data_IF_347136483338
#
_entry.id   IF_347136483338
#
_cell.length_a   1.000
_cell.length_b   1.000
_cell.length_c   1.000
_cell.angle_alpha   90.00
_cell.angle_beta   90.00
_cell.angle_gamma   90.00
#
_symmetry.space_group_name_H-M   'P 1'
#
loop_
_entity.id
_entity.type
_entity.pdbx_description
1 polymer ?
#
# COMPACT_ATOMS: atom_id res chain seq x y z
N UNK A 1 -13.88 -7.44 6.03
CA UNK A 1 -15.21 -6.79 6.45
C UNK A 1 -14.74 -5.53 7.11
N UNK A 2 -14.93 -4.88 7.13
CA UNK A 2 -14.87 -3.41 7.61
C UNK A 2 -15.57 -3.29 8.95
N UNK A 3 -15.57 -3.09 10.01
CA UNK A 3 -15.40 -2.75 11.28
C UNK A 3 -16.72 -2.36 11.33
N UNK A 4 -16.83 -0.94 10.64
CA UNK A 4 -17.38 0.32 10.45
C UNK A 4 -17.89 -0.15 9.19
N UNK A 5 -18.77 -0.42 8.64
CA UNK A 5 -19.18 -0.44 7.29
C UNK A 5 -20.90 0.20 8.22
N UNK A 6 -21.70 1.34 7.03
CA UNK A 6 -22.67 2.19 7.20
C UNK A 6 -23.68 1.07 7.79
N UNK A 7 -24.03 0.18 6.75
CA UNK A 7 -24.87 -1.10 7.35
C UNK A 7 -24.67 -2.11 8.90
N UNK A 8 -23.63 -2.09 9.61
CA UNK A 8 -23.41 -2.86 10.92
C UNK A 8 -23.26 -0.86 11.89
N UNK A 9 -23.62 -0.16 11.55
CA UNK A 9 -23.82 1.15 12.12
C UNK A 9 -25.73 1.15 12.43
N UNK A 10 -26.12 1.04 10.95
CA UNK A 10 -27.49 1.37 10.61
C UNK A 10 -28.42 0.21 11.44
N UNK A 11 -28.06 -0.98 11.35
CA UNK A 11 -28.48 -2.33 12.31
C UNK A 11 -28.06 -2.58 14.05
N UNK A 12 -26.87 -1.56 14.32
CA UNK A 12 -27.06 -1.83 15.87
C UNK A 12 -27.98 -0.53 16.52
N UNK A 13 -28.03 0.90 15.48
CA UNK A 13 -28.71 2.01 15.82
C UNK A 13 -30.46 1.26 15.75
N UNK A 14 -30.73 0.48 14.75
CA UNK A 14 -31.94 -0.29 14.71
C UNK A 14 -32.25 -1.41 15.88
N UNK A 15 -31.62 -2.24 16.03
CA UNK A 15 -31.53 -3.32 16.96
C UNK A 15 -31.29 -2.73 18.35
N UNK A 16 -30.79 -1.57 18.79
CA UNK A 16 -31.09 -0.81 20.11
C UNK A 16 -32.90 -0.47 20.49
N UNK A 17 -33.11 0.47 19.34
CA UNK A 17 -34.43 0.61 19.18
C UNK A 17 -35.73 -0.17 19.40
N UNK A 18 -35.43 -1.34 18.85
CA UNK A 18 -36.59 -2.44 18.99
C UNK A 18 -36.14 -3.50 20.06
N UNK A 19 -34.56 -3.46 20.75
CA UNK A 19 -35.25 -3.83 22.29
C UNK A 19 -35.22 -3.55 23.16
N UNK A 20 -35.07 -1.63 22.83
CA UNK A 20 -35.80 -0.66 23.75
C UNK A 20 -37.47 -0.56 23.83
N UNK A 21 -37.63 -0.77 22.87
CA UNK A 21 -39.05 -1.32 22.37
C UNK A 21 -39.75 -2.33 22.95
N UNK A 22 -39.14 -3.41 22.71
CA UNK A 22 -39.76 -4.98 22.99
C UNK A 22 -40.10 -4.66 24.77
N UNK A 23 -38.21 -4.07 25.27
CA UNK A 23 -38.48 -4.16 26.83
C UNK A 23 -39.75 -3.22 27.13
N UNK A 24 -40.34 -2.04 26.77
CA UNK A 24 -41.53 -1.04 27.08
C UNK A 24 -42.73 -2.55 27.10
N UNK A 25 -43.01 -2.41 25.53
CA UNK A 25 -44.51 -3.72 25.13
C UNK A 25 -44.45 -4.79 26.51
N UNK A 26 -42.67 -5.50 26.31
CA UNK A 26 -43.04 -6.20 27.67
C UNK A 26 -43.18 -6.20 29.22
N UNK A 27 -42.43 -4.88 29.47
CA UNK A 27 -42.75 -3.98 30.77
C UNK A 27 -44.39 -4.01 30.68
N UNK A 28 -45.45 -3.25 29.36
CA UNK A 28 -46.46 -3.34 30.20
C UNK A 28 -47.00 -4.20 30.05
N UNK A 29 -47.20 -5.56 29.15
CA UNK A 29 -47.94 -5.89 29.03
C UNK A 29 -47.94 -7.64 30.11
N UNK A 30 -46.87 -7.37 30.94
CA UNK A 30 -46.40 -8.46 32.20
C UNK A 30 -45.94 -8.06 33.95
N UNK A 31 -46.27 -6.43 33.30
CA UNK A 31 -45.93 -6.02 34.84
C UNK A 31 -46.78 -6.21 35.68
N UNK A 32 -47.70 -6.88 36.13
CA UNK A 32 -48.90 -6.72 36.96
C UNK A 32 -48.53 -8.29 37.53
N UNK A 33 -47.89 -9.26 37.03
CA UNK A 33 -48.64 -11.29 37.65
C UNK A 33 -47.49 -11.96 37.38
N UNK A 34 -46.15 -11.61 37.63
CA UNK A 34 -44.97 -12.60 37.22
C UNK A 34 -43.89 -12.00 37.80
N UNK A 35 -43.61 -12.02 39.25
CA UNK A 35 -41.84 -12.02 40.40
C UNK A 35 -40.84 -12.71 39.24
N UNK A 36 -40.79 -13.79 38.86
CA UNK A 36 -39.58 -14.23 37.20
C UNK A 36 -39.78 -13.38 37.15
N UNK A 37 -40.07 -12.88 36.14
CA UNK A 37 -40.00 -11.77 34.89
C UNK A 37 -39.60 -10.47 35.60
N UNK A 38 -39.69 -10.48 37.03
CA UNK A 38 -39.65 -8.85 37.60
C UNK A 38 -38.35 -8.71 37.84
N UNK A 39 -37.70 -10.15 38.38
CA UNK A 39 -36.50 -10.30 38.84
C UNK A 39 -35.53 -10.48 38.42
N UNK A 40 -35.63 -11.18 37.35
CA UNK A 40 -34.61 -11.56 36.36
C UNK A 40 -34.51 -11.41 34.77
N UNK A 41 -36.06 -11.10 34.16
CA UNK A 41 -35.90 -10.74 32.98
C UNK A 41 -35.34 -8.64 32.58
N UNK A 42 -35.84 -8.46 33.68
CA UNK A 42 -35.79 -7.05 33.80
C UNK A 42 -34.76 -6.09 33.94
N UNK A 43 -33.84 -6.66 34.65
CA UNK A 43 -31.85 -6.27 34.81
C UNK A 43 -31.66 -6.76 33.26
N UNK A 44 -31.73 -8.13 33.07
CA UNK A 44 -31.03 -8.66 31.93
C UNK A 44 -31.23 -7.79 30.51
N UNK A 45 -32.76 -7.36 30.71
CA UNK A 45 -32.86 -6.54 29.04
C UNK A 45 -32.28 -5.27 29.11
N UNK A 46 -32.43 -4.73 30.83
CA UNK A 46 -31.84 -3.39 30.58
C UNK A 46 -30.68 -3.29 29.81
N UNK A 47 -29.51 -4.59 30.91
CA UNK A 47 -28.14 -4.52 31.02
C UNK A 47 -27.61 -5.00 29.27
N UNK A 48 -28.90 -5.57 28.32
CA UNK A 48 -28.27 -5.94 27.14
C UNK A 48 -28.67 -4.76 26.25
N UNK A 49 -29.83 -4.29 27.04
CA UNK A 49 -30.08 -2.80 25.87
C UNK A 49 -28.96 -1.46 26.03
N UNK A 50 -28.49 -1.68 27.49
CA UNK A 50 -27.54 -0.74 27.65
C UNK A 50 -26.36 -1.56 26.95
N UNK A 51 -25.87 -2.53 27.02
CA UNK A 51 -24.40 -3.15 26.68
C UNK A 51 -24.40 -2.73 24.80
N UNK A 52 -26.03 -3.00 24.00
CA UNK A 52 -26.11 -3.01 22.65
C UNK A 52 -25.60 -1.31 22.18
N UNK A 53 -26.42 -0.20 23.62
CA UNK A 53 -26.09 0.96 22.82
C UNK A 53 -24.43 1.36 23.16
N UNK A 54 -23.94 1.28 24.25
CA UNK A 54 -22.49 1.29 24.55
C UNK A 54 -21.67 0.79 23.26
N UNK A 55 -21.72 -0.42 23.07
CA UNK A 55 -21.42 -0.95 21.58
C UNK A 55 -21.59 -0.11 20.10
N UNK A 56 -22.24 0.06 20.07
CA UNK A 56 -23.14 0.82 19.15
C UNK A 56 -22.26 2.76 19.04
N UNK A 57 -22.12 3.04 20.41
CA UNK A 57 -21.66 4.00 20.19
C UNK A 57 -20.18 4.28 20.46
N UNK A 58 -19.48 2.85 20.78
CA UNK A 58 -18.20 3.07 20.96
C UNK A 58 -18.11 2.79 19.26
N UNK A 59 -18.85 1.99 18.27
CA UNK A 59 -18.58 1.49 16.85
C UNK A 59 -19.03 3.19 16.29
N UNK A 60 -19.59 4.23 16.39
CA UNK A 60 -19.50 5.08 16.25
C UNK A 60 -18.22 5.96 16.10
N UNK A 61 -18.19 5.91 17.50
CA UNK A 61 -16.87 6.96 17.76
C UNK A 61 -15.17 6.24 16.46
N UNK A 62 -15.37 4.73 16.97
CA UNK A 62 -14.25 4.15 16.00
C UNK A 62 -14.18 4.30 14.80
N UNK A 63 -15.68 4.50 14.09
CA UNK A 63 -15.46 5.25 12.74
C UNK A 63 -15.03 6.55 12.92
N UNK A 64 -15.69 7.36 13.24
CA UNK A 64 -15.15 8.77 13.43
C UNK A 64 -13.78 8.94 13.86
N UNK A 65 -13.12 8.58 14.77
CA UNK A 65 -11.58 8.45 14.97
C UNK A 65 -10.91 7.28 14.27
N UNK A 66 -11.07 6.43 13.65
CA UNK A 66 -10.60 5.30 12.88
C UNK A 66 -9.64 4.74 13.72
N UNK A 67 -10.10 3.92 15.35
CA UNK A 67 -9.04 4.03 16.21
C UNK A 67 -8.75 2.44 15.62
N UNK A 68 -9.43 1.40 15.21
CA UNK A 68 -9.55 0.20 15.27
C UNK A 68 -10.15 -0.03 13.63
N UNK A 69 -8.95 -0.44 12.76
CA UNK A 69 -9.11 -1.09 11.63
C UNK A 69 -10.73 -2.37 11.22
N UNK A 70 -10.17 -3.15 12.10
CA UNK A 70 -10.72 -4.33 11.36
C UNK A 70 -10.92 -5.11 13.12
N UNK A 71 -11.79 -6.21 12.86
CA UNK A 71 -12.05 -6.50 14.03
C UNK A 71 -10.85 -7.73 15.00
N UNK A 72 -9.86 -8.18 13.60
CA UNK A 72 -8.95 -8.95 13.88
C UNK A 72 -7.86 -8.31 14.82
N UNK A 73 -7.51 -6.85 15.01
CA UNK A 73 -7.14 -6.21 15.05
C UNK A 73 -7.67 -5.88 17.09
N UNK A 74 -9.05 -5.88 17.13
CA UNK A 74 -9.57 -5.74 18.37
C UNK A 74 -9.67 -7.03 19.24
N UNK A 75 -10.06 -8.12 18.29
CA UNK A 75 -9.70 -9.25 19.37
C UNK A 75 -8.45 -10.51 18.97
N UNK A 76 -7.03 -9.30 18.74
CA UNK A 76 -6.01 -9.71 18.89
C UNK A 76 -4.74 -10.58 17.62
N UNK A 77 -5.90 -10.52 17.06
CA UNK A 77 -4.88 -11.50 15.33
C UNK A 77 -3.71 -10.36 15.09
N UNK A 78 -3.58 -9.26 14.87
CA UNK A 78 -3.17 -8.25 14.30
C UNK A 78 -2.33 -7.31 15.31
N UNK A 79 -1.20 -7.53 16.04
CA UNK A 79 -0.32 -6.81 16.79
C UNK A 79 0.07 -5.18 16.65
N UNK A 80 0.02 -4.91 15.54
CA UNK A 80 0.67 -3.83 14.93
C UNK A 80 -0.08 -3.46 13.61
N UNK A 81 -1.35 -2.71 13.78
CA UNK A 81 -1.71 -1.99 12.37
C UNK A 81 -0.72 -1.00 12.03
N UNK A 82 0.07 -0.99 11.66
CA UNK A 82 0.81 0.16 11.00
C UNK A 82 -0.03 1.14 10.63
N UNK A 83 -0.57 1.84 10.97
CA UNK A 83 -1.53 3.12 10.44
C UNK A 83 -0.21 4.08 9.53
N UNK A 84 -0.08 3.95 8.01
CA UNK A 84 0.07 4.49 7.26
C UNK A 84 0.13 6.55 7.09
N UNK A 85 1.21 7.13 7.84
CA UNK A 85 0.98 8.44 8.46
C UNK A 85 0.62 9.54 7.02
N UNK A 86 0.11 9.86 6.98
CA UNK A 86 -0.26 10.93 5.66
C UNK A 86 0.87 12.24 6.26
N UNK A 87 1.25 11.79 4.97
CA UNK A 87 2.63 13.24 5.04
C UNK A 87 2.22 14.82 4.47
N UNK A 88 2.93 15.57 4.91
CA UNK A 88 2.24 16.94 4.64
C UNK A 88 2.72 17.25 3.00
N UNK A 89 1.67 18.17 2.45
CA UNK A 89 2.10 18.32 0.74
C UNK A 89 3.13 19.15 0.47
N UNK A 90 3.79 19.46 0.97
CA UNK A 90 5.18 19.94 1.34
C UNK A 90 6.00 20.06 2.34
N UNK A 91 7.39 20.22 2.20
CA UNK A 91 8.19 20.36 3.27
C UNK A 91 8.88 18.74 3.61
N UNK A 92 8.65 17.33 2.45
CA UNK A 92 8.16 16.32 2.76
C UNK A 92 9.76 16.02 3.92
N UNK A 93 11.01 16.58 3.24
CA UNK A 93 12.13 16.35 3.96
C UNK A 93 11.81 16.57 5.44
N UNK A 94 11.59 17.77 5.70
CA UNK A 94 12.01 18.09 7.08
C UNK A 94 10.54 17.17 8.12
N UNK A 95 9.82 17.04 7.48
CA UNK A 95 8.61 16.04 8.09
C UNK A 95 9.38 14.83 8.23
N UNK A 96 10.63 13.90 7.19
CA UNK A 96 11.05 13.08 7.32
C UNK A 96 12.08 13.44 8.66
N UNK A 97 12.74 14.06 8.45
CA UNK A 97 13.72 14.67 9.58
C UNK A 97 13.21 14.19 10.71
N UNK A 98 12.02 15.33 11.24
CA UNK A 98 11.18 14.71 12.31
C UNK A 98 10.64 13.50 12.49
N UNK A 99 10.87 12.23 11.60
CA UNK A 99 10.38 10.53 11.95
C UNK A 99 11.90 10.39 11.52
N UNK A 100 13.03 10.86 12.49
CA UNK A 100 13.81 9.79 11.90
C UNK A 100 14.10 9.06 13.07
N UNK A 101 13.87 9.34 14.64
CA UNK A 101 13.75 7.91 15.85
C UNK A 101 12.85 7.23 15.10
N UNK A 102 11.69 7.25 14.75
CA UNK A 102 10.93 6.04 14.10
C UNK A 102 11.27 5.59 12.95
N UNK A 103 11.79 5.80 11.87
CA UNK A 103 12.51 5.85 10.89
C UNK A 103 13.91 4.63 10.85
N UNK A 104 14.75 5.13 11.70
CA UNK A 104 16.19 4.58 12.06
C UNK A 104 16.17 3.41 11.50
N UNK A 105 15.51 2.28 12.46
CA UNK A 105 15.59 0.81 12.40
C UNK A 105 15.16 -0.08 11.28
N UNK A 106 13.66 0.96 10.95
CA UNK A 106 12.92 0.08 10.41
C UNK A 106 12.19 0.55 9.42
N UNK A 107 12.74 1.90 8.45
CA UNK A 107 11.83 2.82 7.62
C UNK A 107 11.00 2.77 8.01
N UNK A 108 10.07 3.88 6.87
CA UNK A 108 8.79 4.38 6.98
C UNK A 108 7.77 4.52 6.36
N UNK A 109 6.53 3.81 5.91
CA UNK A 109 5.70 4.06 4.97
C UNK A 109 4.86 5.24 5.48
N UNK A 110 4.42 6.43 4.62
CA UNK A 110 3.41 7.50 4.31
C UNK A 110 2.56 7.26 2.91
N UNK A 111 1.28 8.16 3.25
CA UNK A 111 0.51 8.49 2.48
C UNK A 111 0.81 9.65 1.81
N UNK A 112 1.38 9.88 0.63
CA UNK A 112 1.95 10.54 0.03
C UNK A 112 1.24 11.42 -1.00
N UNK A 113 0.86 12.68 -0.77
CA UNK A 113 -0.03 13.84 -2.13
C UNK A 113 0.88 14.91 -2.54
N UNK A 114 1.96 14.93 -3.69
CA UNK A 114 2.46 16.26 -3.62
C UNK A 114 1.85 17.38 -3.62
N UNK A 115 2.16 18.30 -3.38
CA UNK A 115 2.19 19.97 -3.37
C UNK A 115 1.32 19.91 -5.01
N UNK A 116 0.48 20.39 -5.67
CA UNK A 116 0.08 20.95 -5.91
C UNK A 116 0.22 20.47 -7.90
N UNK A 117 0.36 19.15 -8.19
CA UNK A 117 0.44 19.14 -9.63
C UNK A 117 -1.06 18.83 -10.01
N UNK A 118 -1.15 20.09 -11.30
CA UNK A 118 -2.61 19.97 -11.77
C UNK A 118 -2.69 18.27 -12.27
N UNK A 119 -1.81 17.82 -13.22
CA UNK A 119 -1.74 16.54 -13.50
C UNK A 119 -1.62 15.41 -12.93
N UNK A 120 -1.82 15.54 -11.73
CA UNK A 120 -1.79 14.57 -10.71
C UNK A 120 -3.41 13.63 -10.78
N UNK A 121 -3.21 12.93 -11.23
CA UNK A 121 -5.08 11.96 -11.84
C UNK A 121 -4.79 10.63 -11.21
N UNK A 122 -4.21 10.18 -10.64
CA UNK A 122 -3.87 8.87 -9.59
C UNK A 122 -5.06 8.91 -8.56
N UNK A 123 -6.16 8.15 -8.39
CA UNK A 123 -7.46 7.38 -7.97
C UNK A 123 -7.56 7.55 -6.09
N UNK A 124 -6.27 7.54 -5.65
CA UNK A 124 -5.66 7.11 -4.23
C UNK A 124 -4.24 8.69 -4.06
N UNK A 125 -3.88 8.60 -3.14
CA UNK A 125 -2.55 9.09 -3.45
C UNK A 125 -1.66 7.88 -2.87
N UNK A 126 -0.52 7.75 -3.32
CA UNK A 126 0.33 6.26 -3.50
C UNK A 126 0.83 6.14 -1.95
N UNK A 127 1.06 5.26 -1.17
CA UNK A 127 1.99 5.10 -0.15
C UNK A 127 3.78 4.81 -1.03
N UNK A 128 4.05 5.85 0.08
CA UNK A 128 5.72 5.53 -0.09
C UNK A 128 6.51 5.10 0.94
N UNK A 129 7.05 4.24 0.63
CA UNK A 129 8.04 3.60 1.64
C UNK A 129 9.01 3.65 1.80
N UNK A 130 10.26 4.44 2.38
CA UNK A 130 11.41 4.88 2.58
C UNK A 130 12.15 3.90 3.58
N UNK A 131 13.05 3.40 2.71
CA UNK A 131 13.93 2.46 3.51
C UNK A 131 15.05 3.01 4.99
N UNK A 132 15.19 1.95 5.93
CA UNK A 132 15.91 2.44 7.33
C UNK A 132 17.15 2.97 7.09
N UNK A 133 17.93 3.25 6.09
CA UNK A 133 19.09 3.56 5.10
C UNK A 133 19.10 5.13 4.92
N UNK A 134 17.28 5.40 4.26
CA UNK A 134 17.33 6.84 4.47
C UNK A 134 17.41 8.09 5.45
N UNK A 135 17.22 7.34 6.48
CA UNK A 135 17.18 8.03 8.03
C UNK A 135 18.54 8.12 8.63
N UNK A 136 19.73 7.10 7.71
CA UNK A 136 21.03 7.23 8.21
C UNK A 136 22.09 7.45 7.70
N UNK A 137 21.97 7.51 6.65
CA UNK A 137 22.70 8.31 5.25
C UNK A 137 21.84 9.68 4.25
N UNK A 138 22.47 10.84 5.28
CA UNK A 138 21.27 11.90 4.61
C UNK A 138 21.92 12.42 3.70
N UNK A 139 23.21 12.12 2.66
CA UNK A 139 23.53 12.10 1.64
C UNK A 139 23.45 11.31 0.68
N UNK A 140 23.10 10.01 0.80
CA UNK A 140 22.07 9.75 -0.01
C UNK A 140 21.03 9.60 -0.79
N UNK A 141 21.32 9.11 -2.29
CA UNK A 141 19.99 9.13 -3.24
C UNK A 141 19.78 7.82 -3.45
N UNK A 142 18.91 7.32 -3.03
CA UNK A 142 18.19 5.67 -3.54
C UNK A 142 17.42 5.29 -4.51
N UNK A 143 17.67 4.48 -4.73
CA UNK A 143 17.24 3.94 -6.09
C UNK A 143 15.22 4.04 -5.41
N UNK A 144 14.61 3.79 -6.58
CA UNK A 144 13.05 3.89 -6.81
C UNK A 144 12.69 2.50 -7.82
N UNK A 145 11.65 1.96 -6.91
CA UNK A 145 10.57 0.49 -7.19
C UNK A 145 9.42 1.40 -6.99
N UNK A 146 8.62 1.21 -8.32
CA UNK A 146 7.24 1.80 -8.80
C UNK A 146 6.14 0.92 -8.28
N UNK A 147 5.60 0.00 -7.65
CA UNK A 147 4.17 -0.92 -7.68
C UNK A 147 3.42 -0.45 -7.65
N UNK A 148 2.79 -0.88 -9.06
CA UNK A 148 1.18 -0.30 -9.82
C UNK A 148 0.63 -2.00 -9.80
N UNK A 149 -0.51 -1.64 -9.43
CA UNK A 149 -1.46 -2.42 -8.73
C UNK A 149 -2.89 -2.17 -9.15
N UNK A 150 -4.22 -2.82 -9.79
CA UNK A 150 -5.42 -2.30 -9.47
C UNK A 150 -5.75 -1.89 -8.65
N UNK A 151 -7.00 -1.23 -8.46
CA UNK A 151 -6.75 -1.26 -6.85
C UNK A 151 -7.81 -1.93 -6.16
N UNK A 152 -8.34 -3.22 -6.80
CA UNK A 152 -8.99 -4.26 -5.98
C UNK A 152 -8.05 -4.84 -5.50
N UNK A 153 -6.65 -5.09 -6.61
CA UNK A 153 -5.98 -5.80 -5.92
C UNK A 153 -5.80 -6.29 -4.43
N UNK A 154 -5.43 -7.37 -3.56
CA UNK A 154 -5.51 -7.58 -2.38
C UNK A 154 -4.49 -8.47 -1.92
N UNK A 155 -4.00 -9.24 -0.65
CA UNK A 155 -3.46 -10.79 -0.63
C UNK A 155 -3.49 -11.41 -1.41
N UNK A 156 -4.92 -11.62 -2.00
CA UNK A 156 -5.20 -12.80 -2.71
C UNK A 156 -4.56 -13.29 -4.04
N UNK A 157 -4.38 -11.83 -4.25
CA UNK A 157 -3.95 -10.92 -6.00
C UNK A 157 -2.97 -10.93 -6.12
N UNK A 158 -1.67 -11.01 -5.37
CA UNK A 158 -0.58 -10.95 -5.49
C UNK A 158 0.01 -10.74 -4.03
N UNK A 159 -0.09 -11.02 -3.19
CA UNK A 159 0.30 -10.66 -1.48
C UNK A 159 0.27 -9.16 -2.03
N UNK A 160 -0.21 -8.19 -1.95
CA UNK A 160 -0.54 -6.97 -1.80
C UNK A 160 -0.91 -6.56 -0.65
N UNK A 161 -0.76 -6.22 0.24
CA UNK A 161 -1.14 -5.96 1.78
C UNK A 161 -1.32 -4.21 2.32
N UNK A 162 -2.42 -3.70 2.09
CA UNK A 162 -2.45 -2.05 2.39
C UNK A 162 -1.65 -2.13 4.08
N UNK A 163 -1.88 -3.09 4.82
CA UNK A 163 -1.39 -3.41 6.12
C UNK A 163 -0.11 -3.72 6.31
N UNK A 164 0.70 -4.42 5.15
CA UNK A 164 2.34 -4.85 5.70
C UNK A 164 2.98 -4.21 4.61
N UNK A 165 2.14 -3.00 3.92
CA UNK A 165 2.98 -2.08 2.79
C UNK A 165 4.60 -2.11 3.08
N UNK A 166 5.04 -1.81 4.71
CA UNK A 166 6.65 -1.30 5.01
C UNK A 166 7.22 -2.97 5.16
N UNK A 167 6.47 -3.91 5.60
CA UNK A 167 6.96 -5.43 5.63
C UNK A 167 7.34 -5.34 3.92
N UNK A 168 6.47 -5.60 3.51
CA UNK A 168 6.70 -5.25 2.10
C UNK A 168 7.72 -4.84 1.35
N UNK A 169 7.61 -3.79 1.41
CA UNK A 169 8.55 -2.89 1.02
C UNK A 169 10.01 -2.73 1.16
N UNK A 170 10.13 -3.37 2.83
CA UNK A 170 11.93 -3.92 2.64
C UNK A 170 12.83 -5.06 1.94
N UNK A 171 11.60 -5.97 1.46
CA UNK A 171 12.04 -6.73 0.71
C UNK A 171 12.84 -5.97 -0.60
N UNK A 172 12.36 -4.97 -1.13
CA UNK A 172 13.30 -4.10 -2.13
C UNK A 172 14.36 -3.94 -1.17
N UNK A 173 14.96 -3.96 -0.13
CA UNK A 173 16.64 -3.59 0.21
C UNK A 173 16.14 -2.32 0.13
N UNK A 174 17.37 -1.15 0.03
CA UNK A 174 17.76 0.20 0.37
C UNK A 174 16.94 0.66 -0.31
N UNK A 175 15.48 0.40 -1.33
CA UNK A 175 15.08 1.43 -2.52
C UNK A 175 13.84 2.24 -1.87
N UNK A 176 13.63 3.42 -2.27
CA UNK A 176 12.37 3.88 -1.97
C UNK A 176 11.00 3.45 -2.76
N UNK A 177 10.14 2.39 -2.22
CA UNK A 177 9.11 1.62 -2.90
C UNK A 177 7.64 2.57 -2.57
N UNK A 178 7.29 3.16 -3.83
CA UNK A 178 6.10 3.66 -3.92
C UNK A 178 5.30 3.17 -4.72
N UNK A 179 4.35 2.70 -3.81
CA UNK A 179 2.96 1.68 -4.21
C UNK A 179 2.07 2.59 -4.54
N UNK A 180 1.16 2.46 -5.84
CA UNK A 180 0.39 2.94 -6.73
C UNK A 180 -0.79 2.33 -7.06
N UNK A 181 -2.12 2.56 -6.51
CA UNK A 181 -3.55 2.48 -6.70
C UNK A 181 -4.08 2.95 -8.77
N UNK A 182 -3.97 1.83 -9.16
CA UNK A 182 -4.80 2.35 -10.37
C UNK A 182 -6.10 2.06 -10.77
N UNK A 183 -6.89 2.78 -11.05
CA UNK A 183 -8.17 2.64 -11.81
C UNK A 183 -8.10 2.27 -13.40
N UNK A 184 -7.75 3.08 -13.97
CA UNK A 184 -7.61 3.78 -15.26
C UNK A 184 -5.60 3.37 -15.83
N UNK A 185 -5.20 2.01 -16.15
CA UNK A 185 -3.67 2.21 -16.35
C UNK A 185 -3.14 2.82 -17.29
N UNK A 186 -4.16 3.10 -18.47
CA UNK A 186 -3.78 4.15 -19.84
C UNK A 186 -4.07 5.42 -19.05
N UNK A 187 -4.60 6.07 -18.73
CA UNK A 187 -4.60 7.11 -18.41
C UNK A 187 -3.54 7.62 -17.47
N UNK A 188 -2.79 6.49 -16.21
CA UNK A 188 -1.96 7.07 -15.42
C UNK A 188 -0.43 6.47 -15.71
N UNK A 189 -0.28 6.32 -17.51
CA UNK A 189 0.71 6.14 -17.87
C UNK A 189 1.58 7.26 -17.90
N UNK A 190 1.03 8.39 -18.50
CA UNK A 190 1.86 10.02 -18.55
C UNK A 190 2.16 10.47 -16.80
N UNK A 191 1.40 10.45 -15.87
CA UNK A 191 1.86 10.63 -14.51
C UNK A 191 2.82 9.96 -14.02
N UNK A 192 2.91 8.50 -14.29
CA UNK A 192 4.17 7.37 -13.84
C UNK A 192 5.40 7.88 -14.57
N UNK A 193 5.47 8.18 -16.02
CA UNK A 193 6.14 8.18 -16.95
C UNK A 193 7.29 9.49 -16.32
N UNK A 194 6.41 10.60 -16.14
CA UNK A 194 6.63 12.37 -16.18
C UNK A 194 6.79 12.70 -14.68
N UNK A 195 5.39 12.98 -14.47
CA UNK A 195 4.91 13.83 -13.60
C UNK A 195 5.40 13.29 -11.80
N UNK A 196 5.00 11.63 -11.78
CA UNK A 196 5.63 11.10 -10.62
C UNK A 196 6.75 11.02 -10.06
N UNK A 197 7.64 10.79 -11.45
CA UNK A 197 9.25 11.43 -11.07
C UNK A 197 9.86 12.50 -10.64
N UNK A 198 9.44 13.44 -11.35
CA UNK A 198 9.59 14.79 -11.45
C UNK A 198 9.42 15.21 -9.96
N UNK A 199 8.19 14.94 -8.96
CA UNK A 199 7.89 15.02 -7.71
C UNK A 199 8.27 14.28 -7.02
N UNK A 200 9.01 13.02 -6.91
CA UNK A 200 9.79 12.48 -5.89
C UNK A 200 11.24 12.99 -6.06
N UNK A 201 11.45 14.00 -7.14
CA UNK A 201 12.99 14.19 -7.36
C UNK A 201 13.09 15.35 -6.62
N UNK A 202 11.97 16.36 -6.73
CA UNK A 202 11.93 17.12 -5.19
C UNK A 202 11.47 17.05 -4.12
N UNK A 203 10.43 16.11 -3.59
CA UNK A 203 10.56 15.82 -2.14
C UNK A 203 10.78 14.57 -1.99
N UNK A 204 12.17 14.12 -2.10
CA UNK A 204 12.80 12.68 -1.70
C UNK A 204 14.37 13.01 -2.37
N UNK A 205 15.02 12.17 -1.30
CA UNK A 205 16.31 12.15 -2.35
C UNK A 205 16.69 10.74 -2.62
N UNK A 206 15.75 10.97 -4.10
CA UNK A 206 16.04 9.91 -5.23
C UNK A 206 16.97 9.57 -6.50
N UNK A 207 17.59 8.73 -6.81
CA UNK A 207 18.38 9.02 -7.96
C UNK A 207 17.49 9.10 -9.44
N UNK A 208 18.11 9.83 -10.34
CA UNK A 208 17.69 10.43 -11.33
C UNK A 208 17.26 9.27 -12.68
N UNK A 209 17.58 8.15 -12.30
CA UNK A 209 17.32 6.91 -13.36
C UNK A 209 17.62 5.97 -12.87
N UNK A 210 17.63 4.89 -13.28
CA UNK A 210 17.82 3.48 -13.16
C UNK A 210 16.48 2.75 -12.28
N UNK A 211 14.94 3.36 -12.48
CA UNK A 211 14.13 2.84 -11.63
C UNK A 211 13.84 1.47 -12.09
N UNK A 212 12.98 1.17 -11.19
CA UNK A 212 12.34 0.06 -11.60
C UNK A 212 10.73 -0.11 -11.25
N UNK A 213 10.28 -1.27 -12.06
CA UNK A 213 8.99 -0.83 -11.88
C UNK A 213 8.13 -2.35 -11.66
N UNK A 214 7.16 -2.44 -10.87
CA UNK A 214 6.64 -4.14 -10.53
C UNK A 214 5.01 -3.98 -10.68
N UNK A 215 4.51 -4.49 -12.04
CA UNK A 215 3.22 -4.68 -12.35
C UNK A 215 2.50 -5.78 -12.20
N UNK A 216 1.55 -5.74 -11.21
CA UNK A 216 0.38 -6.76 -10.82
C UNK A 216 -0.34 -6.86 -11.32
N UNK A 217 -0.80 -8.11 -11.69
CA UNK A 217 -2.33 -8.88 -12.48
C UNK A 217 -2.30 -8.09 -13.78
N UNK A 218 -3.57 -7.40 -13.78
CA UNK A 218 -3.39 -6.52 -14.92
C UNK A 218 -2.82 -5.08 -14.99
N UNK A 219 -2.34 -4.80 -14.22
CA UNK A 219 -1.32 -3.90 -14.53
C UNK A 219 0.31 -4.34 -14.57
N UNK A 220 0.24 -5.55 -15.47
CA UNK A 220 1.13 -6.07 -15.88
C UNK A 220 2.08 -5.49 -17.37
N UNK A 221 1.10 -4.96 -18.06
CA UNK A 221 1.69 -4.21 -19.51
C UNK A 221 1.57 -3.03 -18.88
N UNK A 222 1.42 -2.27 -18.25
CA UNK A 222 1.79 -0.72 -17.90
C UNK A 222 3.05 -0.79 -17.27
N UNK A 223 3.83 -1.95 -16.85
CA UNK A 223 5.17 -2.26 -16.42
C UNK A 223 5.57 -2.14 -17.33
N UNK A 224 5.46 -2.81 -18.59
CA UNK A 224 6.65 -2.81 -19.80
C UNK A 224 6.33 -1.86 -20.37
N UNK A 225 5.17 -1.02 -20.52
CA UNK A 225 4.79 0.31 -20.91
C UNK A 225 6.14 1.28 -20.54
N UNK A 226 6.19 1.34 -19.16
CA UNK A 226 7.37 2.39 -18.14
C UNK A 226 8.24 2.28 -18.50
N UNK A 227 8.90 0.68 -19.02
CA UNK A 227 10.45 0.75 -19.62
C UNK A 227 11.11 1.59 -20.69
N UNK A 228 9.78 1.96 -21.31
CA UNK A 228 9.63 2.89 -22.49
C UNK A 228 10.34 4.55 -22.04
N UNK A 229 9.83 4.60 -21.09
CA UNK A 229 10.71 6.25 -20.23
C UNK A 229 11.95 5.78 -19.74
N UNK A 230 12.40 7.17 -20.29
CA UNK A 230 14.33 6.89 -19.57
C UNK A 230 14.40 6.62 -18.60
N UNK A 231 13.97 6.72 -17.74
CA UNK A 231 14.11 6.59 -16.00
C UNK A 231 14.17 4.72 -15.41
N UNK A 232 13.40 4.40 -16.37
CA UNK A 232 12.72 2.86 -15.81
C UNK A 232 13.68 1.75 -16.57
N UNK A 233 14.38 0.99 -15.92
CA UNK A 233 15.90 -0.08 -16.60
C UNK A 233 15.12 -1.60 -16.46
N UNK A 234 14.18 -1.86 -15.03
CA UNK A 234 13.73 -2.63 -14.12
C UNK A 234 12.70 -2.94 -14.23
N UNK A 235 11.84 -3.97 -14.54
CA UNK A 235 10.99 -5.11 -14.05
C UNK A 235 10.28 -5.47 -13.99
N UNK A 236 9.20 -5.84 -13.00
CA UNK A 236 8.76 -7.40 -12.52
C UNK A 236 7.59 -7.69 -13.06
N UNK A 237 7.74 -8.71 -13.43
CA UNK A 237 5.77 -8.94 -13.66
C UNK A 237 4.83 -10.00 -12.63
N UNK A 238 4.06 -9.55 -12.22
CA UNK A 238 3.73 -10.36 -10.67
C UNK A 238 1.90 -10.83 -11.16
N UNK A 239 1.95 -12.37 -11.48
CA UNK A 239 0.96 -13.21 -11.85
C UNK A 239 0.47 -13.13 -10.21
N UNK A 240 -1.10 -12.64 -10.60
CA UNK A 240 -2.30 -12.81 -9.65
C UNK A 240 -2.97 -14.27 -9.95
N UNK A 241 -2.69 -14.70 -10.52
CA UNK A 241 -3.70 -16.21 -11.12
C UNK A 241 -2.38 -17.35 -10.77
N UNK A 242 -3.40 -18.37 -11.38
CA UNK A 242 -2.53 -19.48 -10.79
C UNK A 242 -2.44 -19.93 -12.29
N UNK A 243 -2.26 -19.43 -13.37
CA UNK A 243 -2.22 -19.40 -14.63
C UNK A 243 -1.07 -18.85 -15.11
N UNK A 244 0.00 -18.93 -15.89
CA UNK A 244 1.04 -17.37 -16.10
C UNK A 244 0.21 -16.58 -16.99
N UNK A 245 1.21 -15.18 -16.78
CA UNK A 245 0.56 -14.65 -17.74
C UNK A 245 0.28 -14.60 -19.37
N UNK A 246 -0.31 -14.11 -20.27
CA UNK A 246 -1.23 -13.86 -20.93
C UNK A 246 -0.01 -13.86 -21.91
N UNK A 247 0.09 -15.17 -22.87
CA UNK A 247 0.82 -15.07 -24.35
C UNK A 247 1.29 -14.14 -24.94
N UNK A 248 0.20 -12.68 -25.28
CA UNK A 248 0.97 -11.56 -26.06
C UNK A 248 1.98 -10.76 -25.39
N UNK A 249 1.71 -10.81 -24.25
CA UNK A 249 2.68 -10.36 -22.61
C UNK A 249 3.90 -10.59 -22.69
N UNK A 250 3.76 -12.32 -22.79
CA UNK A 250 5.09 -13.49 -22.46
C UNK A 250 5.57 -12.55 -24.23
N UNK A 251 5.49 -12.42 -25.41
CA UNK A 251 5.50 -12.29 -26.29
C UNK A 251 6.84 -10.72 -26.27
N UNK A 252 5.75 -9.54 -25.49
CA UNK A 252 6.78 -8.90 -25.29
C UNK A 252 7.54 -8.37 -24.87
N UNK A 253 7.88 -9.13 -23.58
CA UNK A 253 8.86 -9.59 -22.51
C UNK A 253 10.38 -10.20 -23.68
N UNK A 254 9.82 -11.22 -24.93
CA UNK A 254 10.45 -11.53 -25.31
C UNK A 254 11.30 -10.55 -26.61
N UNK A 255 10.90 -9.76 -26.78
CA UNK A 255 10.95 -8.83 -27.80
C UNK A 255 11.57 -7.44 -27.53
N UNK A 256 11.48 -7.40 -25.79
CA UNK A 256 12.67 -6.01 -25.17
C UNK A 256 13.86 -5.54 -25.94
N UNK A 257 14.30 -4.70 -25.66
CA UNK A 257 16.11 -4.21 -26.41
C UNK A 257 16.58 -4.62 -25.24
N UNK A 258 17.63 -5.06 -25.64
CA UNK A 258 19.12 -5.24 -24.79
C UNK A 258 19.05 -4.12 -23.61
N UNK A 259 19.57 -4.78 -23.28
CA UNK A 259 20.12 -3.92 -21.59
C UNK A 259 18.63 -3.46 -20.69
N UNK A 260 17.72 -3.69 -20.87
CA UNK A 260 16.34 -4.15 -20.14
C UNK A 260 16.57 -5.37 -19.65
N UNK A 261 16.02 -5.27 -17.76
CA UNK A 261 15.99 -6.17 -17.27
C UNK A 261 14.33 -6.38 -17.08
N UNK A 262 13.61 -7.68 -17.22
CA UNK A 262 12.85 -8.09 -17.12
C UNK A 262 12.57 -9.61 -15.91
N UNK A 263 11.96 -9.59 -15.10
CA UNK A 263 11.34 -11.00 -14.54
C UNK A 263 10.12 -11.21 -14.34
N UNK A 264 9.00 -12.63 -15.02
CA UNK A 264 8.20 -13.09 -14.10
C UNK A 264 7.86 -13.80 -13.34
N UNK A 265 7.31 -13.49 -12.37
CA UNK A 265 7.02 -13.66 -10.86
C UNK A 265 5.61 -14.61 -11.05
N UNK A 266 5.58 -16.18 -10.77
CA UNK A 266 4.02 -16.74 -11.16
C UNK A 266 4.34 -18.13 -10.22
N UNK A 267 3.22 -18.71 -10.12
CA UNK A 267 2.94 -19.71 -9.70
C UNK A 267 4.36 -21.06 -9.94
N UNK A 268 4.33 -21.42 -11.42
CA UNK A 268 5.02 -21.84 -11.89
C UNK A 268 5.75 -20.52 -12.95
N UNK A 269 6.59 -21.65 -13.39
CA UNK A 269 7.72 -20.86 -14.83
C UNK A 269 6.23 -20.52 -15.99
N UNK A 270 6.63 -19.45 -16.35
CA UNK A 270 5.83 -19.00 -17.83
C UNK A 270 6.18 -19.56 -18.53
N UNK A 271 7.22 -20.36 -19.04
CA UNK A 271 7.60 -20.99 -20.31
C UNK A 271 9.54 -21.19 -20.12
N UNK A 272 10.15 -21.98 -21.45
CA UNK A 272 11.70 -21.75 -21.33
C UNK A 272 11.40 -20.02 -21.91
N UNK A 273 13.30 -20.04 -21.76
CA UNK A 273 13.80 -18.79 -22.32
C UNK A 273 13.28 -17.11 -21.92
N UNK A 274 12.69 -17.12 -20.57
CA UNK A 274 12.44 -16.49 -19.52
C UNK A 274 12.62 -16.43 -18.31
N UNK A 275 13.45 -15.27 -17.78
CA UNK A 275 14.01 -14.98 -16.33
C UNK A 275 12.63 -15.02 -16.01
N UNK A 276 12.72 -15.91 -14.97
CA UNK A 276 10.74 -15.96 -13.67
C UNK A 276 11.36 -16.78 -12.55
N UNK A 277 10.76 -16.45 -11.94
CA UNK A 277 10.67 -16.93 -10.13
C UNK A 277 9.58 -17.62 -9.85
N UNK A 278 9.47 -18.75 -9.98
CA UNK A 278 8.47 -19.23 -9.04
C UNK A 278 8.09 -18.96 -7.69
N UNK A 279 7.04 -19.00 -7.23
CA UNK A 279 6.27 -18.24 -6.16
C UNK A 279 5.00 -18.73 -5.82
N UNK A 280 4.57 -19.86 -5.52
CA UNK A 280 3.83 -21.06 -5.62
C UNK A 280 2.81 -20.20 -4.52
N UNK A 281 2.64 -19.75 -4.02
CA UNK A 281 1.74 -18.84 -2.70
C UNK A 281 1.78 -17.64 -3.33
N UNK A 282 0.34 -16.62 -3.92
CA UNK A 282 0.08 -15.80 -4.14
C UNK A 282 0.63 -14.75 -3.66
N UNK A 283 0.51 -14.80 -1.92
CA UNK A 283 1.01 -13.71 -1.17
C UNK A 283 2.28 -13.38 -0.79
N UNK A 284 3.15 -14.55 -1.19
CA UNK A 284 4.53 -14.09 -1.44
C UNK A 284 5.07 -13.38 -2.87
N UNK A 285 4.25 -13.66 -3.64
CA UNK A 285 4.95 -13.24 -5.38
C UNK A 285 5.06 -11.71 -5.26
N UNK A 286 4.24 -10.80 -4.61
CA UNK A 286 5.17 -9.31 -4.79
C UNK A 286 6.61 -9.27 -3.46
N UNK A 287 6.11 -9.60 -2.74
CA UNK A 287 7.97 -10.09 -1.93
C UNK A 287 8.98 -10.61 -3.01
N UNK A 288 8.71 -11.99 -3.77
CA UNK A 288 10.01 -12.07 -4.55
C UNK A 288 10.25 -11.09 -5.65
N UNK A 289 8.97 -10.62 -6.10
CA UNK A 289 9.47 -9.35 -7.36
C UNK A 289 10.11 -8.02 -6.55
N UNK A 290 9.84 -7.81 -5.55
CA UNK A 290 9.96 -6.86 -4.78
C UNK A 290 11.69 -6.82 -4.43
N UNK A 291 12.20 -8.15 -4.00
CA UNK A 291 13.37 -9.00 -4.05
C UNK A 291 14.76 -8.61 -5.20
N UNK A 292 14.10 -9.52 -6.88
CA UNK A 292 14.51 -9.34 -7.29
C UNK A 292 14.73 -8.02 -8.32
N UNK A 293 13.95 -7.11 -7.84
CA UNK A 293 14.24 -6.01 -8.32
C UNK A 293 15.20 -5.09 -7.98
N UNK A 294 14.88 -5.33 -6.45
CA UNK A 294 15.58 -4.79 -5.29
C UNK A 294 17.21 -5.19 -5.40
N UNK A 295 17.57 -6.42 -6.30
CA UNK A 295 18.74 -7.04 -6.81
C UNK A 295 19.16 -6.33 -7.97
N UNK A 296 18.28 -5.87 -8.91
CA UNK A 296 18.78 -4.96 -10.14
C UNK A 296 18.78 -3.57 -10.03
N UNK A 297 18.21 -3.21 -8.71
CA UNK A 297 18.87 -1.84 -8.82
C UNK A 297 19.82 -1.16 -8.25
N UNK A 298 20.84 -0.30 -8.83
CA UNK A 298 22.00 -0.03 -8.28
C UNK A 298 21.41 0.33 -6.98
N UNK A 299 23.06 0.42 -5.69
CA UNK A 299 22.85 0.35 -4.79
C UNK A 299 22.78 2.64 -4.16
N UNK A 300 22.28 2.63 -2.78
CA UNK A 300 22.56 3.87 -2.99
C UNK A 300 23.98 4.72 -3.17
N UNK A 301 23.51 6.10 -3.75
CA UNK A 301 24.58 6.71 -4.79
C UNK A 301 24.41 7.41 -3.72
N UNK A 302 26.25 7.71 -2.57
CA UNK A 302 26.71 8.78 -2.02
C UNK A 302 27.04 9.63 -3.12
N UNK A 303 27.26 11.18 -2.88
CA UNK A 303 28.15 12.51 -3.38
C UNK A 303 29.35 12.52 -3.20
N UNK A 304 30.16 13.20 -4.54
CA UNK A 304 29.52 13.56 -5.24
C UNK A 304 28.75 13.14 -6.40
N UNK A 305 27.61 13.98 -6.25
CA UNK A 305 27.32 12.82 -8.51
C UNK A 305 27.67 14.15 -9.04
N UNK A 306 28.93 13.50 -9.70
CA UNK A 306 29.07 14.21 -10.56
C UNK A 306 28.26 14.23 -11.49
N UNK A 307 27.74 15.26 -12.08
CA UNK A 307 27.39 15.43 -13.65
C UNK A 307 28.07 15.21 -14.75
N UNK A 308 27.69 13.99 -15.72
CA UNK A 308 28.59 13.56 -16.54
C UNK A 308 28.80 14.62 -18.06
N UNK A 309 27.72 15.69 -17.61
CA UNK A 309 27.59 16.93 -18.55
C UNK A 309 27.87 18.38 -18.00
N UNK A 310 28.45 18.31 -16.70
CA UNK A 310 29.11 19.29 -16.23
C UNK A 310 30.75 19.83 -16.88
N UNK A 311 31.09 20.71 -17.08
CA UNK A 311 31.70 20.98 -17.67
C UNK A 311 33.11 20.90 -16.38
N UNK A 312 34.19 20.36 -16.88
CA UNK A 312 35.11 20.29 -15.92
C UNK A 312 35.94 21.64 -15.63
N UNK A 313 35.45 22.42 -14.15
CA UNK A 313 35.99 23.04 -14.03
C UNK A 313 37.32 23.28 -13.69
N UNK A 314 38.58 23.62 -14.72
CA UNK A 314 39.73 23.84 -14.48
C UNK A 314 40.74 23.35 -15.98
N UNK A 315 40.43 23.07 -17.39
CA UNK A 315 40.73 23.22 -18.57
C UNK A 315 41.70 24.36 -18.70
N UNK A 316 42.36 24.69 -18.08
CA UNK A 316 43.21 25.72 -18.32
C UNK A 316 43.84 26.06 -19.92
N UNK A 317 43.55 26.86 -20.49
CA UNK A 317 44.57 27.13 -21.96
C UNK A 317 45.05 28.01 -21.56
#
# INVERSE_FOLDING_TARGET
MALTGLPLLVTGVVLTLLLGVATGLLWWRFGRHRLVVRAVLRPLALLLTEAVAVTTVAIGANRALEIYPSWSVLVGGVRTVEKTATAPSAGLEEWLHGQATQGHDNGLAFAWKPAQAPDWRLPTPPVVAVPAAYFRDSAARFPVIVVVAPRHAGPPAAGWDDHRVLQTARSGGSAVVVFVRLDDPAGALPVLSTSLPEQLDRDLRVQPGNWAVTGVGPAQPLALDLLRAPRYQTAALVNDGDRGPAGPLLDRVRHLPVGLNVVVVAAAPPGAGLVSTAAPHATTRLTAALRWVGQHTPPPLAPPLVDPTAPVPGGAR
#
